data_IF_338097772092
#
_entry.id   IF_338097772092
#
_cell.length_a   1.000
_cell.length_b   1.000
_cell.length_c   1.000
_cell.angle_alpha   90.00
_cell.angle_beta   90.00
_cell.angle_gamma   90.00
#
_symmetry.space_group_name_H-M   'P 1'
#
loop_
_entity.id
_entity.type
_entity.pdbx_description
1 polymer ?
#
# COMPACT_ATOMS: atom_id res chain seq x y z
N UNK A 1 -15.01 8.60 -54.37
CA UNK A 1 -15.08 8.10 -53.41
C UNK A 1 -14.16 8.10 -52.14
N UNK A 2 -14.51 9.24 -51.31
CA UNK A 2 -13.28 8.72 -49.94
C UNK A 2 -13.65 7.85 -49.20
N UNK A 3 -12.99 6.76 -48.79
CA UNK A 3 -12.87 5.91 -47.79
C UNK A 3 -12.28 7.16 -46.73
N UNK A 4 -13.03 7.02 -46.02
CA UNK A 4 -13.03 7.75 -44.31
C UNK A 4 -12.49 6.61 -43.43
N UNK A 5 -11.69 6.30 -43.23
CA UNK A 5 -11.05 5.34 -42.04
C UNK A 5 -11.36 5.20 -40.69
N UNK A 6 -12.55 4.73 -40.42
CA UNK A 6 -12.85 4.42 -38.84
C UNK A 6 -11.59 4.32 -37.67
N UNK A 7 -10.62 5.47 -37.39
CA UNK A 7 -10.21 5.28 -36.09
C UNK A 7 -10.94 5.82 -35.05
N UNK A 8 -12.14 4.31 -35.01
CA UNK A 8 -12.53 4.21 -33.62
C UNK A 8 -11.30 4.16 -32.46
N UNK A 9 -10.51 5.39 -32.12
CA UNK A 9 -10.26 5.48 -30.15
C UNK A 9 -10.86 4.98 -29.24
N UNK A 10 -10.49 3.89 -28.72
CA UNK A 10 -10.86 3.30 -27.45
C UNK A 10 -11.01 4.71 -26.59
N UNK A 11 -12.35 5.06 -26.13
CA UNK A 11 -12.72 5.48 -25.68
C UNK A 11 -12.22 5.07 -24.03
N UNK A 12 -11.18 5.91 -23.77
CA UNK A 12 -11.23 5.40 -22.09
C UNK A 12 -12.11 6.13 -21.54
N UNK A 13 -12.27 4.70 -20.25
CA UNK A 13 -13.45 4.61 -19.14
C UNK A 13 -13.18 5.26 -18.42
N UNK A 14 -11.63 6.38 -18.30
CA UNK A 14 -11.55 6.87 -17.03
C UNK A 14 -12.20 8.43 -17.62
N UNK A 15 -12.29 9.07 -16.21
CA UNK A 15 -12.88 10.35 -16.01
C UNK A 15 -11.61 11.56 -16.13
N UNK A 16 -10.80 11.24 -15.74
CA UNK A 16 -9.44 11.71 -15.87
C UNK A 16 -8.15 11.13 -15.55
N UNK A 17 -6.86 11.79 -16.10
CA UNK A 17 -5.79 11.16 -15.81
C UNK A 17 -4.75 12.17 -15.15
N UNK A 18 -4.27 12.27 -13.94
CA UNK A 18 -3.43 13.30 -12.98
C UNK A 18 -2.17 12.70 -13.59
N UNK A 19 -1.12 14.07 -13.60
CA UNK A 19 0.09 13.65 -13.67
C UNK A 19 1.52 13.80 -12.78
N UNK A 20 0.71 14.06 -11.58
CA UNK A 20 1.18 14.15 -10.63
C UNK A 20 0.40 13.94 -9.49
N UNK A 21 1.23 13.66 -8.24
CA UNK A 21 0.72 13.45 -7.00
C UNK A 21 -0.39 14.46 -6.40
N UNK A 22 -0.17 15.37 -6.16
CA UNK A 22 -0.51 16.70 -5.80
C UNK A 22 -1.63 16.96 -6.49
N UNK A 23 -1.94 16.90 -7.76
CA UNK A 23 -3.39 17.17 -9.06
C UNK A 23 -4.12 15.20 -8.34
N UNK A 24 -3.40 14.43 -8.22
CA UNK A 24 -4.01 13.33 -7.90
C UNK A 24 -4.95 13.56 -6.46
N UNK A 25 -4.07 14.12 -5.45
CA UNK A 25 -4.77 14.42 -4.14
C UNK A 25 -5.78 15.13 -4.33
N UNK A 26 -5.74 16.46 -5.00
CA UNK A 26 -6.65 17.41 -4.91
C UNK A 26 -7.98 16.73 -5.63
N UNK A 27 -7.87 15.81 -6.95
CA UNK A 27 -9.33 15.38 -7.15
C UNK A 27 -9.49 14.59 -6.51
N UNK A 28 -9.02 13.46 -5.53
CA UNK A 28 -9.51 12.80 -4.17
C UNK A 28 -10.48 13.61 -3.26
N UNK A 29 -9.75 14.61 -3.02
CA UNK A 29 -10.22 15.20 -1.84
C UNK A 29 -11.45 16.30 -2.42
N UNK A 30 -11.85 16.15 -4.01
CA UNK A 30 -12.60 17.04 -4.16
C UNK A 30 -13.61 15.83 -4.74
N UNK A 31 -13.47 14.97 -4.78
CA UNK A 31 -14.73 13.98 -4.78
C UNK A 31 -15.14 13.15 -3.81
N UNK A 32 -13.85 13.07 -2.72
CA UNK A 32 -14.54 12.66 -1.11
C UNK A 32 -15.57 14.20 -0.79
N UNK A 33 -15.02 15.21 -0.81
CA UNK A 33 -16.11 16.45 -0.40
C UNK A 33 -17.58 16.02 -1.35
N UNK A 34 -17.90 15.73 -2.67
CA UNK A 34 -18.82 15.89 -3.29
C UNK A 34 -20.04 14.47 -3.18
N UNK A 35 -19.13 13.35 -2.98
CA UNK A 35 -19.68 12.27 -2.96
C UNK A 35 -19.66 10.99 -1.75
N UNK A 36 -18.74 11.66 -0.88
CA UNK A 36 -18.65 11.48 0.40
C UNK A 36 -17.49 10.22 0.35
N UNK A 37 -17.09 9.44 1.63
CA UNK A 37 -15.69 8.47 1.87
C UNK A 37 -16.20 7.68 1.25
N UNK A 38 -17.09 6.79 0.82
CA UNK A 38 -17.22 5.67 0.20
C UNK A 38 -17.10 5.75 -1.24
N UNK A 39 -16.71 7.13 -1.87
CA UNK A 39 -17.07 7.13 -3.18
C UNK A 39 -16.01 5.92 -3.96
N UNK A 40 -16.46 5.80 -5.32
CA UNK A 40 -15.72 4.66 -6.30
C UNK A 40 -14.45 5.90 -7.14
N UNK A 41 -13.14 5.55 -7.01
CA UNK A 41 -12.61 6.46 -7.43
C UNK A 41 -11.55 5.48 -8.84
N UNK A 42 -12.35 4.54 -9.10
CA UNK A 42 -11.78 3.78 -10.38
C UNK A 42 -11.76 4.30 -11.65
N UNK A 43 -12.69 5.19 -12.03
CA UNK A 43 -12.43 5.99 -12.71
C UNK A 43 -11.28 7.19 -12.64
N UNK A 44 -10.52 7.26 -12.45
CA UNK A 44 -9.21 8.30 -11.97
C UNK A 44 -7.94 7.44 -12.36
N UNK A 45 -7.54 7.19 -14.23
CA UNK A 45 -6.36 6.47 -14.66
C UNK A 45 -5.00 7.25 -13.89
N UNK A 46 -4.72 6.64 -12.55
CA UNK A 46 -3.55 6.69 -11.96
C UNK A 46 -2.41 5.87 -12.28
N UNK A 47 -2.51 5.28 -13.66
CA UNK A 47 -1.01 4.80 -14.49
C UNK A 47 -0.16 5.43 -13.82
N UNK A 48 -0.28 7.02 -14.39
CA UNK A 48 1.28 7.95 -14.47
C UNK A 48 1.89 8.28 -13.42
N UNK A 49 0.96 7.53 -12.34
CA UNK A 49 1.50 8.07 -10.87
C UNK A 49 2.93 6.99 -10.79
N UNK A 50 3.96 7.62 -9.63
CA UNK A 50 4.63 7.27 -9.41
C UNK A 50 4.96 7.40 -7.84
N UNK A 51 4.71 8.62 -7.45
CA UNK A 51 4.41 8.86 -5.93
C UNK A 51 2.94 8.85 -5.42
N UNK A 52 2.86 7.98 -4.22
CA UNK A 52 1.13 8.30 -3.59
C UNK A 52 1.38 8.42 -2.46
N UNK A 53 2.44 9.07 -2.08
CA UNK A 53 2.94 9.16 -0.66
C UNK A 53 1.85 10.19 -0.51
N UNK A 54 1.41 9.73 1.45
CA UNK A 54 0.10 10.44 2.03
C UNK A 54 -1.30 10.73 1.49
N UNK A 55 -1.23 10.49 0.16
CA UNK A 55 -2.88 10.20 -0.49
C UNK A 55 -4.45 10.56 0.03
N UNK A 56 -4.39 9.43 1.41
CA UNK A 56 -5.15 9.20 2.10
C UNK A 56 -4.54 9.23 3.07
N UNK A 57 -3.84 10.12 4.17
CA UNK A 57 -2.92 10.52 5.40
C UNK A 57 -4.40 11.22 6.08
N UNK A 58 -4.93 10.72 7.18
CA UNK A 58 -5.94 10.91 8.27
C UNK A 58 -6.53 11.26 7.71
N UNK A 59 -7.73 10.08 6.39
CA UNK A 59 -8.59 10.41 6.13
C UNK A 59 -9.67 9.50 6.20
N UNK A 60 -11.24 9.92 6.34
CA UNK A 60 -12.32 8.69 6.65
C UNK A 60 -12.50 8.09 5.26
N UNK A 61 -11.60 8.21 4.21
CA UNK A 61 -12.20 7.25 2.75
C UNK A 61 -11.58 6.14 2.82
N UNK A 62 -12.78 5.00 3.15
CA UNK A 62 -13.26 4.09 2.90
C UNK A 62 -13.80 3.55 1.34
N UNK A 63 -13.53 3.15 0.45
CA UNK A 63 -14.29 3.91 -1.01
C UNK A 63 -13.79 2.62 -2.00
N UNK A 64 -13.89 2.68 -3.06
CA UNK A 64 -13.46 1.45 -4.10
C UNK A 64 -12.15 2.12 -5.13
N UNK A 65 -10.97 1.69 -4.66
CA UNK A 65 -9.96 2.02 -5.19
C UNK A 65 -9.33 0.61 -6.17
N UNK A 66 -9.88 -0.56 -6.10
CA UNK A 66 -9.34 -1.96 -6.52
C UNK A 66 -8.70 -1.99 -8.08
N UNK A 67 -9.46 -1.45 -8.75
CA UNK A 67 -8.50 -1.70 -10.13
C UNK A 67 -7.58 -0.01 -10.50
N UNK A 68 -7.40 0.69 -9.69
CA UNK A 68 -6.12 1.35 -9.95
C UNK A 68 -4.95 0.39 -9.90
N UNK A 69 -4.40 0.96 -11.31
CA UNK A 69 -2.98 0.71 -11.85
C UNK A 69 -1.76 1.20 -11.47
N UNK A 70 -1.24 0.44 -10.20
CA UNK A 70 -0.31 1.24 -9.24
C UNK A 70 0.69 0.66 -9.96
N UNK A 71 1.19 -0.51 -11.04
CA UNK A 71 2.12 -1.02 -11.79
C UNK A 71 3.69 0.12 -11.59
N UNK A 72 3.51 1.46 -11.75
CA UNK A 72 4.43 2.07 -11.93
C UNK A 72 4.68 2.90 -10.31
N UNK A 73 4.21 2.66 -9.55
CA UNK A 73 4.56 3.45 -7.89
C UNK A 73 5.87 2.82 -7.20
N UNK A 74 6.44 3.52 -7.01
CA UNK A 74 7.74 3.46 -6.28
C UNK A 74 7.53 3.99 -4.83
N UNK A 75 6.99 4.52 -4.34
CA UNK A 75 6.73 5.30 -3.29
C UNK A 75 5.22 5.32 -2.97
N UNK A 76 4.59 4.85 -1.76
CA UNK A 76 3.94 4.38 -0.65
C UNK A 76 3.59 4.83 0.22
N UNK A 77 4.92 4.94 0.87
CA UNK A 77 4.98 6.16 1.85
C UNK A 77 4.03 6.98 2.78
N UNK A 78 3.56 6.35 3.75
CA UNK A 78 2.38 7.01 4.71
C UNK A 78 1.13 7.30 4.37
N UNK A 79 0.85 6.36 2.91
CA UNK A 79 0.25 6.46 2.07
C UNK A 79 -1.63 6.67 2.97
N UNK A 80 -1.68 5.36 3.56
CA UNK A 80 -2.70 4.98 4.46
C UNK A 80 -2.82 5.27 6.05
N UNK A 81 -1.58 6.48 6.34
CA UNK A 81 -1.49 6.23 7.42
C UNK A 81 -2.89 7.14 8.36
N UNK A 82 -3.07 6.63 9.47
CA UNK A 82 -4.24 7.57 10.57
C UNK A 82 -5.60 7.31 9.43
N UNK A 83 -5.64 6.39 8.31
CA UNK A 83 -6.90 6.15 7.64
C UNK A 83 -7.90 5.29 7.98
N UNK A 84 -8.97 5.67 7.61
CA UNK A 84 -10.22 4.61 7.85
C UNK A 84 -10.15 3.32 7.33
N UNK A 85 -9.33 3.54 5.90
CA UNK A 85 -9.22 2.70 4.39
C UNK A 85 -8.89 1.41 5.05
N UNK A 86 -10.20 0.42 4.48
CA UNK A 86 -9.93 -1.49 4.85
C UNK A 86 -10.63 -1.61 3.31
N UNK A 87 -10.65 -0.96 2.47
CA UNK A 87 -11.23 -1.39 0.56
C UNK A 87 -10.06 -2.67 0.00
N UNK A 88 -10.62 -3.37 -0.61
CA UNK A 88 -9.83 -4.43 -1.93
C UNK A 88 -8.64 -3.61 -2.64
N UNK A 89 -7.55 -3.72 -1.88
CA UNK A 89 -6.71 -3.69 -2.93
C UNK A 89 -5.42 -5.10 -3.20
N UNK A 90 -6.25 -6.06 -2.78
CA UNK A 90 -5.09 -7.46 -3.15
C UNK A 90 -5.10 -7.32 -4.07
N UNK A 91 -5.38 -7.29 -5.68
CA UNK A 91 -4.55 -7.39 -7.03
C UNK A 91 -3.88 -6.37 -7.20
N UNK A 92 -3.64 -5.03 -6.37
CA UNK A 92 -2.06 -4.33 -6.66
C UNK A 92 -1.41 -4.64 -7.22
N UNK A 93 -0.67 -4.40 -8.18
CA UNK A 93 0.93 -4.61 -8.87
C UNK A 93 2.13 -4.13 -8.30
N UNK A 94 2.10 -4.08 -7.43
CA UNK A 94 3.26 -3.80 -5.91
C UNK A 94 4.73 -4.20 -6.36
N UNK A 95 4.67 -4.57 -7.69
CA UNK A 95 6.65 -5.13 -8.05
C UNK A 95 7.78 -3.92 -8.42
N UNK A 96 7.12 -2.47 -8.46
CA UNK A 96 8.07 -1.82 -8.24
C UNK A 96 8.09 -0.97 -7.25
N UNK A 97 7.01 -1.02 -6.23
CA UNK A 97 7.24 -0.23 -4.72
C UNK A 97 8.38 -0.69 -4.36
N UNK A 98 9.42 0.78 -3.58
CA UNK A 98 10.43 0.71 -2.82
C UNK A 98 10.00 1.00 -1.69
N UNK A 99 8.70 1.91 -1.32
CA UNK A 99 8.65 2.38 -0.19
C UNK A 99 8.04 2.35 0.31
N UNK A 100 7.20 1.39 1.50
CA UNK A 100 6.27 1.24 2.56
C UNK A 100 5.86 2.15 3.71
N UNK A 101 7.37 3.03 4.05
CA UNK A 101 7.53 3.48 5.47
C UNK A 101 6.01 3.80 5.80
N UNK A 102 5.68 3.76 6.93
CA UNK A 102 4.20 3.70 7.68
C UNK A 102 3.11 3.62 6.83
N UNK A 103 3.19 3.03 5.76
CA UNK A 103 2.02 3.05 5.18
C UNK A 103 0.48 2.29 5.66
N UNK A 104 0.29 2.20 6.56
CA UNK A 104 -0.63 1.20 7.49
C UNK A 104 -0.66 1.65 8.82
N UNK A 105 0.58 2.71 9.37
CA UNK A 105 0.33 3.09 11.00
C UNK A 105 -0.33 3.84 11.50
N UNK A 106 -1.53 3.08 12.44
CA UNK A 106 -2.10 3.74 12.80
C UNK A 106 -3.78 3.79 12.19
N UNK A 107 -3.82 2.58 11.16
CA UNK A 107 -4.62 2.85 10.25
C UNK A 107 -5.78 0.91 10.55
N UNK A 108 -7.14 1.30 10.18
CA UNK A 108 -7.96 0.56 10.23
C UNK A 108 -7.68 -0.81 9.23
N UNK A 109 -6.59 -0.38 8.10
CA UNK A 109 -6.59 -1.53 7.55
C UNK A 109 -6.31 -3.32 7.91
N UNK A 110 -7.14 -4.20 7.58
CA UNK A 110 -6.99 -5.68 7.86
C UNK A 110 -7.35 -6.25 6.37
N UNK A 111 -7.42 -6.01 5.40
CA UNK A 111 -7.36 -6.61 4.15
C UNK A 111 -6.21 -7.16 3.68
N UNK A 112 -6.70 -8.52 2.89
CA UNK A 112 -5.63 -9.53 2.37
C UNK A 112 -4.49 -8.71 1.24
N UNK A 113 -3.29 -8.89 1.23
CA UNK A 113 -2.22 -8.18 0.97
C UNK A 113 -0.84 -9.39 0.85
N UNK A 114 -1.37 -10.93 1.15
CA UNK A 114 -0.45 -11.55 0.92
C UNK A 114 -0.25 -12.27 -0.30
N UNK A 115 -0.80 -11.95 -1.73
CA UNK A 115 0.18 -11.49 -2.46
C UNK A 115 0.84 -10.73 -3.08
N UNK A 116 1.22 -9.78 -2.35
CA UNK A 116 2.09 -8.51 -3.00
C UNK A 116 3.31 -8.68 -3.04
N UNK A 117 3.87 -8.35 -4.14
CA UNK A 117 4.78 -8.72 -4.94
C UNK A 117 6.55 -7.47 -4.28
N UNK A 118 7.01 -8.06 -3.26
CA UNK A 118 8.02 -6.97 -2.52
C UNK A 118 9.30 -7.02 -2.66
N UNK A 119 9.66 -8.06 -4.21
CA UNK A 119 11.10 -7.80 -4.66
C UNK A 119 12.03 -6.73 -4.87
N UNK A 120 11.12 -5.59 -4.85
CA UNK A 120 11.35 -4.14 -4.92
C UNK A 120 11.63 -3.83 -3.79
N UNK A 121 10.92 -4.23 -2.64
CA UNK A 121 10.77 -3.29 -0.98
C UNK A 121 12.00 -2.91 -0.49
N UNK A 122 12.21 -1.99 -0.21
CA UNK A 122 13.60 -1.70 0.25
C UNK A 122 13.20 -0.79 2.20
N UNK A 123 11.88 -0.50 2.24
CA UNK A 123 12.01 0.29 3.63
C UNK A 123 10.69 -0.20 3.68
N UNK A 124 10.20 -0.79 4.82
CA UNK A 124 8.79 -1.04 5.00
C UNK A 124 8.95 -0.61 6.94
N UNK A 125 9.63 0.58 7.62
CA UNK A 125 9.55 0.98 8.86
C UNK A 125 8.06 1.02 8.98
N UNK A 126 7.90 1.32 10.38
CA UNK A 126 6.58 1.35 11.32
C UNK A 126 5.19 1.29 10.17
N UNK A 127 5.57 0.31 9.31
CA UNK A 127 4.15 -0.27 8.08
C UNK A 127 2.95 -0.51 8.79
N UNK A 128 3.19 -1.04 10.00
CA UNK A 128 1.84 -1.52 10.74
C UNK A 128 1.77 -0.85 12.01
N UNK A 129 2.66 -0.19 12.72
CA UNK A 129 2.53 0.38 13.64
C UNK A 129 1.36 0.64 14.52
N UNK A 130 1.02 0.31 15.65
CA UNK A 130 -0.17 0.92 16.04
C UNK A 130 -1.37 0.52 15.12
N UNK A 131 -1.48 -0.89 14.43
CA UNK A 131 -2.84 -1.24 13.50
C UNK A 131 -3.39 -2.42 13.96
N UNK A 132 -4.41 -2.32 13.38
CA UNK A 132 -5.81 -3.56 13.37
C UNK A 132 -4.79 -5.13 12.50
N UNK A 133 -3.73 -4.99 12.24
CA UNK A 133 -3.64 -5.07 10.60
C UNK A 133 -3.05 -7.38 11.49
N UNK A 134 -3.83 -8.19 10.69
CA UNK A 134 -3.47 -9.62 11.29
C UNK A 134 -3.63 -10.33 10.13
N UNK A 135 -3.38 -10.19 8.86
CA UNK A 135 -2.93 -10.98 7.96
C UNK A 135 -2.11 -11.41 7.60
N UNK A 136 -2.27 -13.09 6.83
CA UNK A 136 -1.24 -13.82 6.39
C UNK A 136 -0.28 -12.77 5.70
N UNK A 137 1.29 -13.11 6.22
CA UNK A 137 2.01 -12.78 5.53
C UNK A 137 3.36 -13.63 5.05
N UNK A 138 3.28 -15.10 5.47
CA UNK A 138 4.32 -15.94 5.54
C UNK A 138 5.32 -15.87 4.25
N UNK A 139 4.70 -16.08 2.73
CA UNK A 139 4.94 -15.93 1.89
C UNK A 139 5.43 -14.65 0.87
N UNK A 140 5.94 -13.57 2.07
CA UNK A 140 6.75 -12.20 1.61
C UNK A 140 8.36 -12.38 1.45
N UNK A 141 8.10 -11.66 -0.01
CA UNK A 141 9.70 -12.00 -0.35
C UNK A 141 10.75 -10.55 0.62
N UNK A 142 10.83 -10.65 2.01
CA UNK A 142 11.85 -9.54 2.11
C UNK A 142 13.03 -9.60 2.14
N UNK A 143 13.92 -10.34 1.30
CA UNK A 143 15.18 -10.70 1.80
C UNK A 143 15.45 -9.53 0.97
N UNK A 144 15.38 -7.97 0.80
CA UNK A 144 15.79 -6.84 0.08
C UNK A 144 15.77 -5.62 1.05
N UNK A 145 14.98 -5.90 1.73
CA UNK A 145 14.64 -4.78 2.51
C UNK A 145 15.69 -4.80 3.34
N UNK A 146 15.94 -3.14 4.06
CA UNK A 146 17.04 -2.43 4.24
C UNK A 146 16.08 -1.73 5.90
N UNK A 147 15.17 -1.72 6.39
CA UNK A 147 14.39 -1.04 7.20
C UNK A 147 12.93 -1.32 7.51
N UNK A 148 13.04 -2.22 8.78
CA UNK A 148 11.65 -3.04 9.12
C UNK A 148 11.61 -2.65 10.82
N UNK A 149 12.14 -1.44 10.80
CA UNK A 149 12.08 -0.54 12.57
C UNK A 149 10.42 -0.45 12.79
N UNK A 150 10.26 -1.21 14.07
CA UNK A 150 8.75 -0.72 14.87
C UNK A 150 7.83 -1.12 13.41
N UNK A 151 7.92 -2.21 12.68
CA UNK A 151 7.34 -2.71 11.42
C UNK A 151 5.94 -3.27 12.11
N UNK A 152 5.68 -3.63 13.21
CA UNK A 152 4.58 -4.33 13.94
C UNK A 152 4.38 -3.88 15.39
N UNK A 153 5.21 -2.46 15.59
CA UNK A 153 5.10 -2.36 17.34
C UNK A 153 4.12 -1.73 17.68
N UNK A 154 3.27 -2.05 18.72
CA UNK A 154 1.72 -1.84 19.53
C UNK A 154 0.85 -2.27 18.11
N UNK A 155 1.28 -3.04 17.32
CA UNK A 155 0.20 -3.97 16.79
C UNK A 155 -0.40 -4.78 17.17
N UNK A 156 -1.74 -5.74 16.30
CA UNK A 156 -2.60 -6.38 16.54
C UNK A 156 -2.04 -7.95 15.86
N UNK A 157 -0.81 -7.47 15.41
CA UNK A 157 -0.21 -8.88 14.36
C UNK A 157 0.14 -10.03 15.07
N UNK A 158 -0.46 -11.23 14.91
CA UNK A 158 0.12 -12.73 15.33
C UNK A 158 -0.14 -13.72 14.12
N UNK A 159 0.99 -13.63 13.33
CA UNK A 159 0.39 -14.72 11.99
C UNK A 159 1.97 -14.86 12.14
N UNK A 160 2.18 -16.67 11.35
CA UNK A 160 3.47 -17.42 11.39
C UNK A 160 4.11 -16.56 10.47
N UNK A 161 5.23 -15.38 10.45
CA UNK A 161 6.24 -14.96 9.46
C UNK A 161 7.95 -15.92 9.79
N UNK A 162 7.93 -17.05 10.26
CA UNK A 162 9.54 -17.69 11.18
C UNK A 162 10.04 -17.89 9.61
N UNK A 163 8.98 -17.85 8.32
CA UNK A 163 10.28 -18.57 7.08
C UNK A 163 10.69 -17.19 6.20
N UNK A 164 10.40 -15.75 6.90
CA UNK A 164 11.30 -14.62 6.07
C UNK A 164 12.58 -14.91 6.54
N UNK A 165 13.29 -14.31 5.84
CA UNK A 165 14.97 -14.38 5.07
C UNK A 165 15.02 -12.89 5.61
N UNK A 166 14.98 -12.69 6.42
CA UNK A 166 15.86 -11.08 6.65
C UNK A 166 17.43 -11.21 6.76
N UNK A 167 18.05 -9.94 5.51
CA UNK A 167 19.00 -9.80 5.65
C UNK A 167 20.17 -9.01 6.56
N UNK A 168 21.19 -9.46 6.68
CA UNK A 168 22.08 -8.73 7.57
C UNK A 168 22.04 -7.05 7.07
N UNK A 169 22.42 -6.62 8.65
CA UNK A 169 22.50 -4.84 8.24
C UNK A 169 20.87 -4.84 8.27
N UNK A 170 19.86 -5.18 8.30
CA UNK A 170 18.50 -4.81 8.07
C UNK A 170 18.74 -4.32 9.76
N UNK A 171 17.71 -2.96 9.55
CA UNK A 171 17.03 -2.46 10.76
C UNK A 171 16.02 -3.00 11.25
N UNK A 172 16.28 -3.91 12.25
CA UNK A 172 14.94 -4.62 12.61
C UNK A 172 14.07 -3.80 14.29
N UNK A 173 14.87 -2.60 14.67
CA UNK A 173 15.40 -2.10 15.82
C UNK A 173 13.61 -1.98 16.60
N UNK A 174 12.89 -2.60 17.29
CA UNK A 174 11.65 -2.47 17.66
C UNK A 174 9.98 -2.99 17.00
N UNK A 175 11.06 -3.97 15.90
CA UNK A 175 10.18 -4.56 15.24
C UNK A 175 8.50 -5.08 15.79
N UNK A 176 9.14 -5.79 16.97
CA UNK A 176 7.73 -6.65 17.90
C UNK A 176 7.34 -5.70 19.24
N UNK A 177 8.05 -4.35 19.85
CA UNK A 177 7.41 -4.12 20.41
C UNK A 177 6.34 -3.88 20.93
N UNK A 178 5.94 -4.38 21.89
CA UNK A 178 4.29 -4.16 22.25
C UNK A 178 3.09 -5.38 21.17
N UNK A 179 3.94 -5.86 20.44
CA UNK A 179 2.95 -6.56 19.71
C UNK A 179 3.02 -8.36 20.22
N UNK A 180 1.69 -8.84 20.09
CA UNK A 180 1.48 -10.21 20.55
C UNK A 180 1.68 -11.31 19.93
N UNK A 181 2.39 -10.88 18.53
CA UNK A 181 3.03 -12.06 17.69
C UNK A 181 3.64 -13.45 18.83
N UNK A 182 3.53 -14.75 18.30
CA UNK A 182 4.47 -15.36 19.26
C UNK A 182 5.88 -15.78 18.85
N UNK A 183 6.55 -16.41 19.52
CA UNK A 183 8.53 -16.37 19.89
C UNK A 183 8.50 -17.03 18.26
N UNK A 184 7.96 -18.41 18.22
CA UNK A 184 7.66 -19.31 17.26
C UNK A 184 7.19 -18.95 15.89
N UNK A 185 6.76 -17.66 15.84
CA UNK A 185 6.11 -17.22 14.39
C UNK A 185 7.12 -16.04 14.05
N UNK A 186 8.31 -15.85 14.96
CA UNK A 186 8.68 -14.53 14.64
C UNK A 186 10.16 -15.21 13.18
N UNK A 187 10.57 -14.35 12.59
CA UNK A 187 12.09 -15.09 11.99
C UNK A 187 13.19 -14.89 12.81
N UNK A 188 14.37 -15.33 11.85
CA UNK A 188 15.41 -15.30 12.91
C UNK A 188 15.88 -13.95 12.30
N UNK A 189 16.69 -13.37 13.53
CA UNK A 189 16.82 -11.68 13.55
C UNK A 189 18.52 -12.19 13.23
N UNK A 190 19.51 -11.40 12.91
CA UNK A 190 20.75 -11.17 13.04
C UNK A 190 21.21 -10.49 13.74
N UNK A 191 21.86 -10.47 14.44
CA UNK A 191 22.54 -10.04 15.97
C UNK A 191 23.35 -8.39 15.69
#
# INVERSE_FOLDING_TARGET
MIKIGNNLSEWSSYSCQPKTRDELKKIIKDRISKEGPNCDLNDIDVSQIINMCDLFYNSEFNGDISKWDVSNVENAGSMFLLSKFNGDISNWNTRKMRNFYSMFEMSEFNGDISRWDLRSAVNMGYMFQNSKFNQPLKDWNVSNVNNMRGMFSCSQFNQDISRWKIKDGCNTTNMFEDCPIRKDFRPVLSK
#
